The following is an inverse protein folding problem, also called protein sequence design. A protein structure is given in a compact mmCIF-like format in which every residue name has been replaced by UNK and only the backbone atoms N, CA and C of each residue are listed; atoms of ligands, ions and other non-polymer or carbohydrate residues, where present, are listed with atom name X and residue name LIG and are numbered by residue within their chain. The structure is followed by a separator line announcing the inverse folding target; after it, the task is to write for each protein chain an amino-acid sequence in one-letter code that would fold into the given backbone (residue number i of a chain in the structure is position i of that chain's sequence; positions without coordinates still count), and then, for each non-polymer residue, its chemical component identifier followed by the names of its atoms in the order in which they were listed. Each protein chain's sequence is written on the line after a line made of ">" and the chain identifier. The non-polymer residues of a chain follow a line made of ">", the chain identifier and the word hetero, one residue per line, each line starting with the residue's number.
data_IF_501677609443
#
_entry.id   IF_501677609443
#
_cell.length_a   1.000
_cell.length_b   1.000
_cell.length_c   1.000
_cell.angle_alpha   90.00
_cell.angle_beta   90.00
_cell.angle_gamma   90.00
#
_symmetry.space_group_name_H-M   'P 1'
#
loop_
_entity.id
_entity.type
_entity.pdbx_description
1 polymer ?
#
# COMPACT_ATOMS: atom_id res chain seq x y z
N UNK A 1 6.40 -12.79 13.98
CA UNK A 1 6.23 -11.58 13.57
C UNK A 1 5.03 -11.12 13.00
N UNK A 2 4.16 -9.70 14.15
CA UNK A 2 2.77 -9.71 14.25
C UNK A 2 2.65 -8.56 13.14
N UNK A 3 1.80 -9.11 11.52
CA UNK A 3 1.24 -8.32 10.67
C UNK A 3 -0.25 -8.88 11.03
N UNK A 4 -0.54 -8.47 12.36
CA UNK A 4 -2.18 -8.83 12.89
C UNK A 4 -2.66 -7.50 12.91
N UNK A 5 -1.84 -6.48 12.94
CA UNK A 5 -2.01 -5.17 13.35
C UNK A 5 -3.59 -4.87 12.23
N UNK A 6 -4.58 -5.14 11.84
CA UNK A 6 -5.54 -4.88 11.04
C UNK A 6 -5.05 -3.08 11.17
N UNK A 7 -4.71 -2.37 9.54
CA UNK A 7 -4.61 -1.07 9.87
C UNK A 7 -6.16 -0.38 10.12
N UNK A 8 -6.21 0.78 10.20
CA UNK A 8 -7.47 1.62 10.67
C UNK A 8 -8.13 1.80 9.47
N UNK A 9 -7.11 1.23 8.47
CA UNK A 9 -7.74 1.44 7.01
C UNK A 9 -7.70 0.31 6.38
N UNK A 10 -8.82 0.13 5.43
CA UNK A 10 -8.91 -1.20 4.18
C UNK A 10 -7.94 -1.23 3.65
N UNK A 11 -7.32 -2.39 3.29
CA UNK A 11 -5.95 -2.71 1.90
C UNK A 11 -6.39 -2.02 0.53
N UNK A 12 -7.62 -1.92 0.30
CA UNK A 12 -8.27 -1.19 -0.72
C UNK A 12 -7.97 0.29 -0.51
N UNK A 13 -8.42 0.83 0.36
CA UNK A 13 -7.76 2.57 0.66
C UNK A 13 -6.60 2.37 0.42
N UNK A 14 -5.69 1.89 1.37
CA UNK A 14 -4.31 1.84 1.41
C UNK A 14 -3.35 1.69 -0.21
N UNK A 15 -4.38 0.56 -0.91
CA UNK A 15 -3.46 0.72 -1.93
C UNK A 15 -3.96 1.62 -3.01
N UNK A 16 -5.26 1.78 -2.54
CA UNK A 16 -5.47 3.52 -3.65
C UNK A 16 -4.60 4.44 -3.21
N UNK A 17 -4.50 4.82 -2.17
CA UNK A 17 -3.35 5.72 -1.96
C UNK A 17 -1.83 5.80 -2.25
N UNK A 18 -1.18 4.34 -2.40
CA UNK A 18 -0.03 4.23 -3.08
C UNK A 18 -0.07 4.74 -4.59
N UNK A 19 -0.90 4.18 -5.13
CA UNK A 19 -1.07 4.26 -6.88
C UNK A 19 -1.48 6.00 -6.89
N UNK A 20 -2.00 6.57 -6.09
CA UNK A 20 -2.25 8.14 -6.62
C UNK A 20 -1.20 8.77 -5.88
N UNK A 21 -0.01 8.75 -4.95
CA UNK A 21 1.15 9.35 -4.82
C UNK A 21 2.34 8.78 -5.60
N UNK A 22 1.57 7.73 -6.92
CA UNK A 22 2.91 7.16 -7.79
C UNK A 22 2.62 8.26 -8.89
N UNK A 23 4.03 8.61 -9.34
CA UNK A 23 3.78 9.62 -10.62
C UNK A 23 3.23 9.13 -11.71
N UNK A 24 3.13 7.59 -11.67
CA UNK A 24 2.61 7.30 -13.03
C UNK A 24 1.02 6.75 -12.79
N UNK A 25 0.38 7.16 -11.41
CA UNK A 25 -0.81 6.29 -11.13
C UNK A 25 -0.60 5.23 -11.75
N UNK A 26 0.30 4.43 -11.57
CA UNK A 26 -0.20 2.78 -11.71
C UNK A 26 1.73 2.32 -10.52
N UNK A 27 1.22 1.55 -9.94
CA UNK A 27 2.02 0.61 -9.30
C UNK A 27 2.13 -1.18 -9.58
N UNK A 28 2.73 -1.49 -9.33
CA UNK A 28 3.11 -3.35 -9.54
C UNK A 28 3.04 -3.63 -7.65
N UNK A 29 2.70 -5.05 -7.97
CA UNK A 29 2.34 -5.78 -6.51
C UNK A 29 3.48 -5.74 -5.57
N UNK A 30 4.93 -5.54 -6.60
CA UNK A 30 6.30 -5.66 -5.98
C UNK A 30 6.37 -3.95 -5.29
N UNK A 31 5.77 -2.89 -5.67
CA UNK A 31 6.41 -1.71 -5.34
C UNK A 31 5.27 -1.09 -4.02
N UNK A 32 3.75 -1.90 -4.06
CA UNK A 32 3.06 -2.09 -3.32
C UNK A 32 3.58 -2.56 -1.71
N UNK A 33 4.00 -3.35 -2.25
CA UNK A 33 4.75 -4.12 -0.73
C UNK A 33 5.47 -3.38 -0.11
N UNK A 34 6.78 -2.67 -1.24
CA UNK A 34 7.62 -2.01 -0.54
C UNK A 34 7.28 -0.89 -0.07
N UNK A 35 6.00 0.23 -0.42
CA UNK A 35 5.50 0.93 0.04
C UNK A 35 4.64 1.17 1.43
N UNK A 36 4.05 -0.20 1.87
CA UNK A 36 3.93 -0.86 3.34
C UNK A 36 5.70 -1.09 3.93
N UNK A 37 6.60 -1.60 3.40
CA UNK A 37 7.59 -1.41 4.37
C UNK A 37 8.45 -0.29 4.78
N UNK A 38 7.63 0.74 3.73
CA UNK A 38 8.25 2.05 4.36
C UNK A 38 8.13 2.89 5.15
#
# INVERSE_FOLDING_TARGET
>A
MTHDVRPPFTYATLIRQAIIESPDNQLTLNEVYKWFEG
#
